data_IF_527200765621
#
_entry.id   IF_527200765621
#
_cell.length_a   1.000
_cell.length_b   1.000
_cell.length_c   1.000
_cell.angle_alpha   90.00
_cell.angle_beta   90.00
_cell.angle_gamma   90.00
#
_symmetry.space_group_name_H-M   'P 1'
#
loop_
_entity.id
_entity.type
_entity.pdbx_description
1 polymer ?
#
# COMPACT_ATOMS: atom_id res chain seq x y z
N UNK A 1 -12.65 -1.41 11.51
CA UNK A 1 -11.73 0.20 11.42
C UNK A 1 -10.63 -0.04 11.74
N UNK A 2 -10.09 1.01 11.50
CA UNK A 2 -8.59 1.32 11.43
C UNK A 2 -8.46 2.68 11.88
N UNK A 3 -7.64 3.48 12.72
CA UNK A 3 -7.91 4.91 13.24
C UNK A 3 -6.34 4.97 14.23
N UNK A 4 -5.64 6.08 13.46
CA UNK A 4 -4.48 6.48 13.84
C UNK A 4 -4.63 7.61 15.01
N UNK A 5 -4.58 8.09 15.49
CA UNK A 5 -4.08 8.72 16.43
C UNK A 5 -2.95 9.46 16.93
N UNK A 6 -3.13 11.03 17.28
CA UNK A 6 -2.11 11.87 17.68
C UNK A 6 -0.95 11.43 18.74
N UNK A 7 -1.70 10.32 19.46
CA UNK A 7 -0.80 9.83 20.63
C UNK A 7 0.23 8.53 20.18
N UNK A 8 0.55 8.89 18.48
CA UNK A 8 1.29 7.74 17.75
C UNK A 8 0.94 6.68 18.30
N UNK A 9 -0.31 6.48 17.84
CA UNK A 9 -0.77 4.63 18.19
C UNK A 9 -1.67 4.44 17.12
N UNK A 10 -2.06 3.57 16.77
CA UNK A 10 -3.03 3.21 15.71
C UNK A 10 -3.63 2.25 16.51
N UNK A 11 -5.42 2.23 16.19
CA UNK A 11 -6.23 1.16 16.92
C UNK A 11 -6.89 0.56 15.91
N UNK A 12 -7.33 -0.72 16.34
CA UNK A 12 -7.91 -1.26 15.38
C UNK A 12 -9.80 -1.76 16.35
N UNK A 13 -10.82 -1.03 15.44
CA UNK A 13 -12.21 -0.51 16.53
C UNK A 13 -12.98 -1.80 15.51
N UNK A 14 -13.92 -2.37 16.35
CA UNK A 14 -14.80 -3.57 15.47
C UNK A 14 -16.29 -2.41 15.11
N UNK A 15 -16.99 -3.02 13.89
CA UNK A 15 -18.17 -1.85 13.74
C UNK A 15 -18.95 -3.23 13.82
N UNK A 16 -19.16 -3.94 14.85
CA UNK A 16 -20.35 -5.08 14.79
C UNK A 16 -21.00 -3.93 15.57
N UNK A 17 -22.41 -4.65 15.09
CA UNK A 17 -23.56 -3.69 15.66
C UNK A 17 -24.51 -3.99 17.51
N UNK A 18 -24.13 -4.59 17.86
CA UNK A 18 -24.14 -5.24 19.32
C UNK A 18 -23.33 -4.42 20.12
N UNK A 19 -21.71 -3.88 19.39
CA UNK A 19 -20.88 -3.41 20.27
C UNK A 19 -20.07 -2.59 19.50
N UNK A 20 -20.50 -1.64 18.88
CA UNK A 20 -19.62 -0.54 17.89
C UNK A 20 -18.40 -0.13 17.87
N UNK A 21 -17.35 0.15 17.76
CA UNK A 21 -16.55 0.96 18.10
C UNK A 21 -15.68 0.60 19.30
N UNK A 22 -15.95 -0.55 19.75
CA UNK A 22 -15.15 -1.56 20.85
C UNK A 22 -13.85 -1.89 20.18
N UNK A 23 -12.84 -1.58 20.66
CA UNK A 23 -11.36 -1.62 20.85
C UNK A 23 -11.17 -2.44 20.84
N UNK A 24 -10.45 -3.59 19.41
CA UNK A 24 -9.92 -4.92 19.26
C UNK A 24 -8.52 -4.95 19.13
N UNK A 25 -7.58 -4.19 18.87
CA UNK A 25 -6.01 -4.33 19.33
C UNK A 25 -5.93 -2.51 18.89
N UNK A 26 -4.44 -2.36 19.61
CA UNK A 26 -3.87 -1.06 19.61
C UNK A 26 -2.32 -1.10 19.27
N UNK A 27 -1.53 -0.63 18.73
CA UNK A 27 -0.12 -0.44 18.30
C UNK A 27 0.31 0.47 18.66
N UNK A 28 1.36 0.99 19.31
CA UNK A 28 2.54 2.01 19.16
C UNK A 28 2.97 2.55 18.40
N UNK A 29 3.07 3.54 17.69
CA UNK A 29 3.95 3.60 17.01
C UNK A 29 4.87 4.85 17.02
N UNK A 30 6.35 4.49 16.46
CA UNK A 30 7.43 5.81 17.21
C UNK A 30 7.07 7.19 16.85
N UNK A 31 6.01 7.37 15.68
CA UNK A 31 5.77 8.62 15.22
C UNK A 31 4.76 8.36 14.84
N UNK A 32 3.92 9.25 14.80
CA UNK A 32 2.39 9.53 14.36
C UNK A 32 2.31 9.26 12.72
N UNK A 33 1.25 8.87 12.82
CA UNK A 33 0.57 8.36 10.92
C UNK A 33 0.41 9.25 10.70
N UNK A 34 0.90 9.53 9.13
CA UNK A 34 0.71 10.40 7.84
C UNK A 34 -0.46 9.49 7.18
N UNK A 35 -0.76 8.26 7.22
CA UNK A 35 -1.70 7.90 6.44
C UNK A 35 -2.10 6.13 6.88
N UNK A 36 -3.24 5.73 6.90
CA UNK A 36 -3.63 4.73 7.06
C UNK A 36 -4.59 3.82 5.94
N UNK A 37 -4.23 2.59 5.58
CA UNK A 37 -4.84 1.34 4.53
C UNK A 37 -5.18 0.49 5.23
N UNK A 38 -6.61 -0.03 4.83
CA UNK A 38 -6.40 -1.73 4.80
C UNK A 38 -6.31 -1.77 3.53
N UNK A 39 -6.04 -3.56 3.25
CA UNK A 39 -6.13 -4.03 1.92
C UNK A 39 -6.64 -5.71 2.39
N UNK A 40 -7.59 -5.91 2.01
CA UNK A 40 -7.97 -7.05 2.23
C UNK A 40 -7.98 -7.97 0.76
N UNK A 41 -7.04 -9.30 1.15
CA UNK A 41 -6.99 -10.56 0.03
C UNK A 41 -7.54 -11.51 0.23
N UNK A 42 -8.61 -12.12 -1.17
CA UNK A 42 -9.37 -13.00 -0.71
C UNK A 42 -10.93 -12.90 0.24
N UNK A 43 -11.55 -13.34 0.01
CA UNK A 43 -13.03 -13.61 0.60
C UNK A 43 -13.50 -14.18 1.58
N UNK A 44 -14.24 -13.61 2.75
CA UNK A 44 -14.75 -14.68 3.69
C UNK A 44 -13.75 -15.11 4.58
N UNK A 45 -13.68 -15.86 5.35
CA UNK A 45 -13.12 -16.24 6.39
C UNK A 45 -11.82 -16.56 6.20
N UNK A 46 -10.98 -16.70 5.22
CA UNK A 46 -9.33 -17.01 4.46
C UNK A 46 -9.27 -15.89 4.15
N UNK A 47 -10.08 -14.94 4.00
CA UNK A 47 -9.04 -13.72 3.77
C UNK A 47 -7.89 -12.88 4.67
N UNK A 48 -6.62 -12.27 3.94
CA UNK A 48 -5.89 -12.20 4.68
C UNK A 48 -6.23 -10.64 4.90
N UNK A 49 -6.08 -9.78 5.75
CA UNK A 49 -6.07 -8.23 6.00
C UNK A 49 -5.06 -7.76 6.04
N UNK A 50 -4.04 -6.81 5.67
CA UNK A 50 -2.95 -6.07 5.87
C UNK A 50 -3.43 -4.58 6.01
N UNK A 51 -2.68 -4.51 7.42
CA UNK A 51 -2.60 -2.89 8.23
C UNK A 51 -1.84 -1.92 7.82
N UNK A 52 -1.87 -1.25 6.47
CA UNK A 52 -0.45 -0.11 6.47
C UNK A 52 -0.69 0.91 6.69
N UNK A 53 0.55 1.32 7.67
CA UNK A 53 0.58 2.56 8.20
C UNK A 53 1.62 3.65 7.43
N UNK A 54 1.52 4.35 7.06
CA UNK A 54 2.46 5.31 6.72
C UNK A 54 2.53 6.33 7.94
N UNK A 55 4.05 6.41 8.24
CA UNK A 55 4.45 7.58 9.40
C UNK A 55 4.90 8.75 9.16
N UNK A 56 5.52 9.60 9.56
CA UNK A 56 5.67 11.23 9.50
C UNK A 56 7.19 11.48 9.20
N UNK A 57 7.65 10.46 9.31
CA UNK A 57 9.54 10.10 9.35
C UNK A 57 9.25 9.19 7.80
N UNK A 58 8.92 8.92 7.36
CA UNK A 58 8.87 8.00 6.17
C UNK A 58 9.13 6.70 6.23
N UNK A 59 8.82 6.20 7.36
CA UNK A 59 8.60 4.59 7.20
C UNK A 59 7.21 4.25 7.05
N UNK A 60 7.07 2.87 6.21
CA UNK A 60 6.06 2.17 5.89
C UNK A 60 5.63 1.21 7.41
N UNK A 61 4.88 1.03 8.17
CA UNK A 61 4.88 -0.24 8.61
C UNK A 61 3.14 -0.64 8.37
N UNK A 62 3.84 -2.09 8.64
CA UNK A 62 2.88 -3.31 7.68
C UNK A 62 2.49 -4.32 9.15
N UNK A 63 1.44 -4.77 9.53
CA UNK A 63 0.40 -5.78 10.19
C UNK A 63 -0.51 -6.31 9.61
N UNK A 64 -0.39 -7.78 9.75
CA UNK A 64 -1.97 -8.54 9.25
C UNK A 64 -2.65 -8.36 10.30
N UNK A 65 -3.95 -8.61 10.07
CA UNK A 65 -5.12 -8.16 10.66
C UNK A 65 -6.17 -9.63 10.75
N UNK A 66 -6.38 -10.13 11.86
CA UNK A 66 -6.95 -11.54 12.07
C UNK A 66 -8.53 -11.23 11.29
N UNK A 67 -9.20 -11.57 11.02
CA UNK A 67 -10.52 -11.21 10.40
C UNK A 67 -11.64 -11.37 11.23
N UNK A 68 -11.09 -12.45 12.21
CA UNK A 68 -12.31 -12.68 13.12
C UNK A 68 -12.31 -11.72 14.95
N UNK A 69 -10.78 -12.27 15.52
CA UNK A 69 -10.57 -11.45 16.52
C UNK A 69 -10.27 -10.09 16.55
N UNK A 70 -9.87 -9.66 15.36
CA UNK A 70 -9.07 -8.09 14.78
C UNK A 70 -7.81 -8.28 15.22
N UNK A 71 -6.83 -8.64 15.99
CA UNK A 71 -5.58 -8.75 16.34
C UNK A 71 -4.99 -8.89 14.96
N UNK A 72 -3.33 -8.16 16.01
CA UNK A 72 -2.47 -7.59 15.04
C UNK A 72 -1.68 -8.61 15.24
N UNK A 73 -0.90 -9.13 13.89
CA UNK A 73 0.26 -9.75 14.08
C UNK A 73 1.44 -9.64 12.78
N UNK A 74 2.36 -10.21 12.76
CA UNK A 74 3.28 -10.13 11.84
C UNK A 74 3.91 -8.30 11.22
N UNK A 75 4.16 -7.34 12.53
CA UNK A 75 4.40 -6.46 11.93
C UNK A 75 6.18 -6.55 11.59
N UNK A 76 5.93 -5.30 10.19
CA UNK A 76 7.20 -5.67 9.20
C UNK A 76 7.33 -4.01 9.45
N UNK A 77 8.31 -3.35 9.03
CA UNK A 77 8.91 -2.05 9.00
C UNK A 77 9.39 -1.80 7.45
N UNK A 78 9.38 -0.39 6.91
CA UNK A 78 10.13 -0.36 5.47
C UNK A 78 10.55 1.02 5.34
N UNK A 79 11.54 1.40 5.53
CA UNK A 79 12.01 2.89 5.02
C UNK A 79 11.93 3.10 3.39
N UNK A 80 10.96 4.12 3.23
CA UNK A 80 10.35 4.18 1.93
C UNK A 80 11.38 5.68 1.59
N UNK A 81 11.86 6.45 2.52
CA UNK A 81 12.68 7.93 1.96
C UNK A 81 12.49 8.53 3.63
N UNK A 82 12.87 10.17 3.17
CA UNK A 82 12.84 11.24 4.24
C UNK A 82 11.61 11.70 4.21
N UNK A 83 10.43 11.02 3.69
CA UNK A 83 9.12 12.39 4.00
C UNK A 83 8.11 11.67 4.43
N UNK A 84 7.25 11.94 5.02
CA UNK A 84 5.93 11.14 5.01
C UNK A 84 5.31 10.24 4.38
N UNK A 85 5.00 9.16 4.65
CA UNK A 85 4.34 8.15 3.86
C UNK A 85 2.74 8.39 3.66
N UNK A 86 2.56 8.66 2.38
CA UNK A 86 1.15 8.55 2.06
C UNK A 86 0.41 7.63 1.44
N UNK A 87 -0.55 6.73 1.58
CA UNK A 87 -1.03 5.54 0.65
C UNK A 87 -2.44 5.73 0.22
N UNK A 88 -2.19 5.43 -1.23
CA UNK A 88 -3.45 5.25 -2.16
C UNK A 88 -3.83 3.43 -2.24
N UNK A 89 -5.14 3.08 -2.08
CA UNK A 89 -5.18 1.93 -2.17
C UNK A 89 -5.46 2.40 -3.72
N UNK A 90 -5.80 1.19 -4.38
CA UNK A 90 -5.87 0.97 -5.64
C UNK A 90 -6.04 -0.74 -6.56
N UNK A 91 -6.49 -1.12 -7.81
CA UNK A 91 -6.35 -2.24 -7.90
C UNK A 91 -5.69 -2.23 -9.10
N UNK A 92 -5.14 -3.68 -9.52
CA UNK A 92 -4.10 -4.35 -10.22
C UNK A 92 -4.43 -5.33 -10.75
N UNK A 93 -4.12 -6.36 -12.19
CA UNK A 93 -4.47 -8.00 -12.81
C UNK A 93 -5.70 -7.77 -12.40
N UNK A 94 -6.28 -7.37 -12.73
CA UNK A 94 -7.89 -7.66 -12.57
C UNK A 94 -8.44 -7.43 -11.61
N UNK A 95 -8.78 -6.50 -10.75
CA UNK A 95 -9.27 -6.14 -9.92
C UNK A 95 -8.84 -6.56 -8.59
N UNK A 96 -7.29 -7.32 -8.61
CA UNK A 96 -6.84 -7.36 -7.15
C UNK A 96 -6.39 -6.31 -6.07
N UNK A 97 -6.35 -5.93 -5.41
CA UNK A 97 -6.08 -5.68 -4.23
C UNK A 97 -4.57 -5.00 -4.14
N UNK A 98 -4.39 -3.40 -4.63
CA UNK A 98 -3.03 -3.09 -4.01
C UNK A 98 -3.27 -1.56 -3.76
N UNK A 99 -1.97 -1.23 -3.41
CA UNK A 99 -1.83 -0.11 -2.61
C UNK A 99 -0.12 0.82 -3.09
N UNK A 100 -0.15 2.23 -3.45
CA UNK A 100 0.79 2.57 -3.60
C UNK A 100 1.42 3.62 -2.68
N UNK A 101 2.44 3.22 -2.26
CA UNK A 101 2.96 3.36 -1.16
C UNK A 101 3.56 4.80 -1.62
N UNK A 102 3.88 6.18 -1.19
CA UNK A 102 4.54 7.45 -1.85
C UNK A 102 5.08 8.14 -0.72
N UNK A 103 6.68 7.97 -0.71
CA UNK A 103 7.12 9.13 -0.25
C UNK A 103 8.28 10.30 -1.30
N UNK A 104 9.54 9.61 -0.68
CA UNK A 104 10.51 10.15 -1.95
C UNK A 104 10.55 9.55 -2.99
N UNK A 105 10.44 8.53 -2.50
CA UNK A 105 10.18 7.08 -3.80
C UNK A 105 8.69 6.37 -4.02
N UNK A 106 7.76 6.30 -5.03
CA UNK A 106 6.45 5.85 -4.91
C UNK A 106 6.98 4.04 -5.08
N UNK A 107 6.61 3.29 -3.97
CA UNK A 107 6.42 1.94 -4.10
C UNK A 107 4.53 1.37 -4.52
N UNK A 108 5.16 0.45 -5.01
CA UNK A 108 3.57 -0.22 -5.62
C UNK A 108 3.93 -1.66 -4.70
N UNK A 109 2.25 -2.03 -3.30
CA UNK A 109 2.68 -2.64 -3.12
C UNK A 109 1.14 -4.42 -2.96
N UNK A 110 1.74 -4.97 -2.64
CA UNK A 110 0.82 -5.63 -3.57
C UNK A 110 1.00 -7.37 -3.05
N UNK A 111 -0.06 -8.03 -2.90
CA UNK A 111 0.30 -9.64 -2.89
C UNK A 111 0.89 -10.14 -4.13
N UNK A 112 1.88 -10.43 -3.99
CA UNK A 112 2.99 -12.14 -5.22
C UNK A 112 2.34 -13.24 -4.58
N UNK A 113 0.95 -13.15 -5.77
CA UNK A 113 1.01 -14.92 -5.47
C UNK A 113 1.66 -15.72 -6.43
N UNK A 114 2.44 -16.85 -6.18
CA UNK A 114 2.70 -17.82 -6.70
C UNK A 114 1.39 -18.23 -7.67
N UNK A 115 1.74 -19.12 -8.69
CA UNK A 115 0.55 -19.50 -9.48
C UNK A 115 0.11 -20.86 -9.24
N UNK A 116 -0.19 -20.63 -7.96
CA UNK A 116 -0.70 -22.00 -7.49
C UNK A 116 -2.26 -21.93 -6.84
N UNK A 117 -3.16 -21.75 -8.23
CA UNK A 117 -4.21 -21.72 -8.02
C UNK A 117 -5.59 -21.13 -7.37
N UNK A 118 -6.47 -21.16 -7.66
CA UNK A 118 -7.99 -20.72 -7.07
C UNK A 118 -8.00 -21.24 -5.78
N UNK A 119 -7.19 -20.72 -4.54
CA UNK A 119 -7.64 -21.57 -3.03
C UNK A 119 -6.35 -21.29 -2.56
N UNK A 120 -5.16 -20.97 -2.81
CA UNK A 120 -4.14 -20.50 -1.88
C UNK A 120 -4.37 -19.64 -1.23
N UNK A 121 -4.26 -19.39 0.22
CA UNK A 121 -4.09 -18.80 1.16
C UNK A 121 -2.79 -18.40 1.51
N UNK A 122 -1.72 -17.76 0.83
CA UNK A 122 -0.44 -18.17 0.76
C UNK A 122 0.76 -17.24 0.19
N UNK A 123 0.13 -15.88 -0.23
CA UNK A 123 0.98 -15.10 -1.39
C UNK A 123 1.55 -13.79 -0.58
N UNK A 124 2.65 -14.14 -1.03
CA UNK A 124 3.85 -12.99 0.18
C UNK A 124 3.28 -11.76 -0.60
N UNK A 125 3.26 -10.59 0.41
CA UNK A 125 3.11 -9.50 0.50
C UNK A 125 4.61 -9.02 0.19
N UNK A 126 4.26 -8.25 -1.22
CA UNK A 126 5.78 -7.51 -1.93
C UNK A 126 5.01 -5.98 -1.86
N UNK A 127 6.10 -5.30 -1.59
CA UNK A 127 6.46 -3.72 -2.10
C UNK A 127 7.57 -3.29 -3.25
N UNK A 128 7.51 -2.81 -4.03
CA UNK A 128 8.52 -2.82 -5.09
C UNK A 128 8.52 -1.29 -5.46
N UNK A 129 10.01 -0.79 -5.86
CA UNK A 129 9.97 0.42 -6.22
C UNK A 129 9.31 0.71 -7.62
N UNK A 130 8.30 1.49 -7.78
CA UNK A 130 7.79 1.80 -9.14
C UNK A 130 9.21 2.64 -10.02
N UNK A 131 9.63 2.09 -11.28
CA UNK A 131 10.61 2.99 -11.90
C UNK A 131 9.99 2.12 -13.64
N UNK A 132 10.17 3.13 -14.24
CA UNK A 132 10.09 3.14 -15.68
C UNK A 132 10.96 2.53 -15.96
N UNK A 133 10.63 1.12 -17.11
CA UNK A 133 11.85 0.92 -18.46
C UNK A 133 11.33 2.21 -18.94
N UNK A 134 12.79 2.01 -19.49
CA UNK A 134 12.53 3.14 -20.87
C UNK A 134 12.74 1.93 -22.11
N UNK A 135 11.68 2.11 -22.78
CA UNK A 135 11.73 1.15 -24.15
C UNK A 135 12.43 0.99 -24.44
N UNK A 136 13.26 -0.01 -25.18
CA UNK A 136 14.43 -0.53 -25.32
C UNK A 136 14.78 0.27 -27.07
N UNK A 137 15.36 1.47 -27.07
CA UNK A 137 16.06 1.29 -28.47
C UNK A 137 17.71 1.05 -27.62
N UNK A 138 17.84 -0.28 -27.39
CA UNK A 138 18.99 -0.63 -26.75
C UNK A 138 20.40 -1.14 -27.82
N UNK A 139 21.14 0.35 -28.71
CA UNK A 139 22.24 -0.54 -29.23
C UNK A 139 23.35 0.79 -28.80
N UNK A 140 23.01 1.81 -28.13
CA UNK A 140 24.09 2.50 -27.18
C UNK A 140 25.46 1.77 -26.55
N UNK A 141 26.59 1.91 -26.45
CA UNK A 141 27.37 1.43 -25.57
C UNK A 141 27.34 2.67 -24.48
N UNK A 142 26.74 2.60 -23.68
CA UNK A 142 27.23 3.22 -22.14
C UNK A 142 25.60 2.77 -21.15
N UNK A 143 26.00 2.45 -20.71
CA UNK A 143 24.51 1.96 -19.62
C UNK A 143 23.93 2.81 -19.22
N UNK A 144 22.66 3.27 -19.51
CA UNK A 144 21.84 4.77 -19.25
C UNK A 144 21.37 3.98 -17.87
N UNK A 145 21.32 4.82 -16.70
CA UNK A 145 20.69 4.90 -15.43
C UNK A 145 19.74 5.25 -15.44
N UNK A 146 19.05 4.09 -14.99
CA UNK A 146 17.25 3.60 -15.45
C UNK A 146 16.74 5.18 -14.55
N UNK A 147 16.47 6.17 -15.48
CA UNK A 147 15.58 7.16 -14.16
C UNK A 147 14.58 7.23 -13.78
N UNK A 148 14.74 6.95 -12.33
CA UNK A 148 13.63 6.97 -11.22
C UNK A 148 12.43 7.83 -10.95
N UNK A 149 11.44 7.38 -11.20
CA UNK A 149 10.38 7.68 -11.11
C UNK A 149 10.48 9.35 -9.98
N UNK A 150 10.05 10.37 -10.74
CA UNK A 150 9.53 11.62 -10.27
C UNK A 150 8.93 11.43 -8.63
N UNK A 151 8.45 12.06 -7.37
CA UNK A 151 8.02 11.46 -6.65
C UNK A 151 6.67 12.04 -7.08
N UNK A 152 5.78 11.52 -6.27
CA UNK A 152 4.41 11.30 -5.97
C UNK A 152 4.07 12.06 -5.13
N UNK A 153 3.32 13.46 -5.37
CA UNK A 153 2.78 14.69 -3.61
C UNK A 153 0.80 13.66 -3.74
N UNK A 154 0.52 13.39 -4.87
CA UNK A 154 -1.30 12.39 -4.30
C UNK A 154 -0.68 11.56 -5.44
N UNK A 155 -2.01 10.80 -5.57
CA UNK A 155 -2.31 9.21 -6.12
C UNK A 155 -3.16 9.16 -6.47
N UNK A 156 -4.35 8.33 -7.49
CA UNK A 156 -5.76 8.56 -7.30
C UNK A 156 -5.67 6.97 -8.58
N UNK A 157 -6.61 6.51 -8.36
CA UNK A 157 -7.13 5.19 -9.19
C UNK A 157 -7.70 5.75 -10.80
N UNK A 158 -7.82 5.62 -11.42
CA UNK A 158 -8.78 5.87 -12.18
C UNK A 158 -9.04 4.70 -13.74
N UNK A 159 -10.52 4.41 -14.51
CA UNK A 159 -10.40 3.36 -15.34
C UNK A 159 -11.59 4.16 -16.01
N UNK A 160 -10.61 4.20 -17.06
CA UNK A 160 -11.84 4.70 -18.38
C UNK A 160 -11.64 3.65 -19.37
N UNK A 161 -12.55 3.34 -20.87
CA UNK A 161 -12.72 2.78 -21.88
C UNK A 161 -11.32 1.90 -22.32
N UNK A 162 -10.15 2.67 -22.63
CA UNK A 162 -8.89 2.25 -23.15
C UNK A 162 -7.88 2.13 -21.84
N UNK A 163 -8.35 1.85 -20.75
CA UNK A 163 -7.05 1.87 -19.65
C UNK A 163 -8.33 1.36 -17.92
N UNK A 164 -8.20 0.34 -18.06
CA UNK A 164 -9.35 0.20 -17.16
C UNK A 164 -8.37 0.42 -15.88
N UNK A 165 -7.09 0.26 -15.51
CA UNK A 165 -6.49 0.26 -14.46
C UNK A 165 -5.42 0.94 -14.43
N UNK A 166 -5.76 2.71 -14.24
CA UNK A 166 -4.74 3.47 -14.87
C UNK A 166 -4.42 3.92 -13.09
N UNK A 167 -3.54 4.94 -13.09
CA UNK A 167 -3.19 5.74 -11.95
C UNK A 167 -2.86 6.96 -12.28
N UNK A 168 -3.55 8.37 -11.70
CA UNK A 168 -3.11 9.61 -12.13
C UNK A 168 -2.28 10.38 -11.08
N UNK A 169 -1.47 10.83 -11.21
CA UNK A 169 -0.39 11.15 -10.10
C UNK A 169 0.01 13.15 -9.96
N UNK A 170 0.11 13.24 -8.86
CA UNK A 170 0.69 15.08 -9.27
C UNK A 170 1.98 15.23 -8.73
N UNK A 171 2.51 15.54 -8.52
CA UNK A 171 3.95 16.17 -8.86
C UNK A 171 4.24 17.42 -8.62
N UNK A 172 3.88 18.51 -7.96
CA UNK A 172 4.10 19.72 -7.75
C UNK A 172 3.14 20.51 -8.39
N UNK A 173 4.01 20.52 -9.79
CA UNK A 173 2.75 21.38 -11.18
C UNK A 173 2.60 20.66 -12.11
N UNK A 174 2.68 19.06 -12.06
CA UNK A 174 2.94 18.31 -13.57
C UNK A 174 1.70 17.05 -12.79
N UNK A 175 0.84 16.75 -13.22
CA UNK A 175 -0.51 16.16 -13.29
C UNK A 175 0.09 14.90 -14.89
N UNK A 176 0.12 13.85 -14.00
CA UNK A 176 0.69 12.55 -15.09
C UNK A 176 -0.64 11.11 -14.99
N UNK A 177 -0.70 10.94 -15.77
CA UNK A 177 -1.37 10.04 -16.05
C UNK A 177 -0.44 8.29 -16.59
N UNK A 178 -0.65 7.65 -15.62
CA UNK A 178 0.29 6.71 -15.41
C UNK A 178 -0.44 5.02 -15.89
#
# INVERSE_FOLDING_TARGET
MAVAGVDSSVRVLSLDSDRPLRQLAAQALRTTASSVCMLQFGQGTTATIYLAIGLEDGVLVRSVIDGVTGQLSDQRQRVLGPRRVTLCPLTVDGGRPAMVAMSSRPFLCFQANDYSGAGASGGQYQCVPLTFAAAEDEDAPGSSKIPALPRFDLAAPFSIENCQEGICTTSQRVLRIV
#
